data_IF_601915558574
#
_entry.id   IF_601915558574
#
_cell.length_a   1.000
_cell.length_b   1.000
_cell.length_c   1.000
_cell.angle_alpha   90.00
_cell.angle_beta   90.00
_cell.angle_gamma   90.00
#
_symmetry.space_group_name_H-M   'P 1'
#
loop_
_entity.id
_entity.type
_entity.pdbx_description
1 polymer ?
#
# COMPACT_ATOMS: atom_id res chain seq x y z
N UNK A 1 -0.32 -45.21 56.79
CA UNK A 1 -0.67 -43.50 57.05
C UNK A 1 -2.47 -42.90 56.42
N UNK A 2 -2.81 -42.99 57.68
CA UNK A 2 -4.36 -42.72 57.08
C UNK A 2 -4.43 -41.16 56.34
N UNK A 3 -5.06 -41.66 54.96
CA UNK A 3 -4.99 -40.48 53.81
C UNK A 3 -6.30 -39.52 54.74
N UNK A 4 -5.97 -38.43 55.09
CA UNK A 4 -6.84 -37.57 55.55
C UNK A 4 -7.66 -37.01 54.26
N UNK A 5 -9.13 -37.55 54.98
CA UNK A 5 -10.55 -37.19 53.57
C UNK A 5 -11.17 -35.81 54.02
N UNK A 6 -11.54 -35.35 53.50
CA UNK A 6 -12.17 -34.01 53.35
C UNK A 6 -13.87 -34.29 53.27
N UNK A 7 -14.85 -34.04 53.76
CA UNK A 7 -16.09 -34.01 53.82
C UNK A 7 -16.63 -33.05 53.51
N UNK A 8 -17.38 -32.55 52.37
CA UNK A 8 -18.41 -31.35 52.39
C UNK A 8 -19.77 -32.13 52.78
N UNK A 9 -20.47 -31.35 53.53
CA UNK A 9 -21.92 -31.75 53.63
C UNK A 9 -22.65 -30.52 53.78
N UNK A 10 -23.96 -31.24 52.35
CA UNK A 10 -24.83 -30.50 52.08
C UNK A 10 -26.04 -30.36 52.85
N UNK A 11 -26.72 -29.18 53.93
CA UNK A 11 -28.02 -29.34 54.92
C UNK A 11 -28.96 -29.09 53.76
N UNK A 12 -30.11 -29.50 53.53
CA UNK A 12 -31.28 -28.46 53.11
C UNK A 12 -31.48 -28.14 54.18
N UNK A 13 -32.36 -26.56 53.47
CA UNK A 13 -33.35 -26.35 54.52
C UNK A 13 -34.45 -26.29 54.89
N UNK A 14 -35.04 -27.40 53.98
CA UNK A 14 -36.09 -27.22 53.48
C UNK A 14 -36.38 -28.85 53.54
N UNK A 15 -35.62 -30.23 54.05
CA UNK A 15 -35.81 -31.40 54.04
C UNK A 15 -34.63 -31.54 54.90
N UNK A 16 -35.24 -32.84 55.59
CA UNK A 16 -33.95 -33.92 56.39
C UNK A 16 -33.58 -34.72 55.78
N UNK A 17 -33.10 -34.43 54.71
CA UNK A 17 -32.07 -35.29 53.94
C UNK A 17 -30.78 -34.34 53.92
N UNK A 18 -29.66 -34.77 54.21
CA UNK A 18 -28.23 -33.83 54.49
C UNK A 18 -27.39 -35.02 53.09
N UNK A 19 -26.96 -34.52 52.26
CA UNK A 19 -25.70 -35.40 51.20
C UNK A 19 -24.27 -34.88 51.64
N UNK A 20 -23.55 -35.95 52.01
CA UNK A 20 -22.20 -35.88 52.07
C UNK A 20 -21.35 -36.68 51.17
N UNK A 21 -20.40 -35.36 50.74
CA UNK A 21 -19.44 -35.78 49.16
C UNK A 21 -17.87 -36.06 50.38
N UNK A 22 -17.31 -37.37 50.19
CA UNK A 22 -16.28 -37.08 50.82
C UNK A 22 -14.51 -37.33 49.46
N UNK A 23 -14.32 -36.36 49.58
CA UNK A 23 -12.94 -36.30 48.96
C UNK A 23 -11.37 -36.59 49.92
N UNK A 24 -10.93 -37.12 48.74
CA UNK A 24 -9.02 -37.43 49.42
C UNK A 24 -8.60 -36.08 49.30
N UNK A 25 -7.60 -35.96 50.01
CA UNK A 25 -6.56 -34.82 50.15
C UNK A 25 -5.88 -34.26 48.61
N UNK A 26 -5.70 -35.66 47.76
CA UNK A 26 -5.19 -35.46 46.91
C UNK A 26 -5.90 -35.10 45.57
N UNK A 27 -7.40 -35.41 45.70
CA UNK A 27 -8.41 -35.12 44.73
C UNK A 27 -8.75 -33.86 44.78
N UNK A 28 -8.91 -33.43 46.16
CA UNK A 28 -9.08 -31.53 46.47
C UNK A 28 -7.88 -31.05 46.14
N UNK A 29 -6.89 -31.43 46.46
CA UNK A 29 -5.77 -30.22 45.76
C UNK A 29 -5.48 -30.33 43.96
N UNK A 30 -6.22 -31.63 43.74
CA UNK A 30 -5.71 -31.45 42.08
C UNK A 30 -7.06 -31.04 41.67
N UNK A 31 -8.51 -31.05 41.70
CA UNK A 31 -9.77 -30.43 41.80
C UNK A 31 -9.30 -28.69 41.91
N UNK A 32 -8.26 -28.08 43.11
CA UNK A 32 -8.09 -26.84 42.95
C UNK A 32 -7.15 -26.26 42.08
N UNK A 33 -6.16 -27.18 41.42
CA UNK A 33 -4.91 -26.79 40.63
C UNK A 33 -5.87 -26.55 39.07
N UNK A 34 -6.71 -28.03 38.64
CA UNK A 34 -7.29 -27.66 37.47
C UNK A 34 -8.11 -26.23 37.20
N UNK A 35 -9.04 -26.40 38.45
CA UNK A 35 -9.60 -25.15 38.89
C UNK A 35 -8.90 -23.61 38.45
N UNK A 36 -7.39 -23.44 38.98
CA UNK A 36 -6.86 -22.61 38.58
C UNK A 36 -6.38 -22.33 37.03
N UNK A 37 -5.56 -23.56 36.49
CA UNK A 37 -5.49 -23.40 35.16
C UNK A 37 -6.20 -23.18 34.23
N UNK A 38 -7.72 -23.50 34.53
CA UNK A 38 -9.26 -22.69 33.61
C UNK A 38 -8.98 -21.47 33.98
N UNK A 39 -8.89 -20.69 35.55
CA UNK A 39 -8.97 -19.38 36.02
C UNK A 39 -7.86 -18.92 34.82
N UNK A 40 -7.01 -19.27 35.22
CA UNK A 40 -5.33 -18.68 34.34
C UNK A 40 -6.00 -18.63 32.88
N UNK A 41 -6.08 -19.74 32.10
CA UNK A 41 -6.36 -19.45 30.72
C UNK A 41 -7.70 -18.82 30.19
N UNK A 42 -8.88 -18.52 31.15
CA UNK A 42 -9.55 -17.82 30.48
C UNK A 42 -9.69 -15.78 30.68
N UNK A 43 -9.31 -15.86 31.94
CA UNK A 43 -8.00 -14.45 32.01
C UNK A 43 -6.60 -14.34 30.55
N UNK A 44 -6.15 -15.31 30.63
CA UNK A 44 -5.23 -15.31 28.81
C UNK A 44 -5.85 -15.17 27.88
N UNK A 45 -7.08 -15.71 28.09
CA UNK A 45 -8.02 -15.33 26.68
C UNK A 45 -8.90 -14.75 26.51
N UNK A 46 -8.89 -14.07 27.58
CA UNK A 46 -9.70 -12.55 27.68
C UNK A 46 -8.55 -11.43 27.28
N UNK A 47 -8.21 -11.47 27.71
CA UNK A 47 -6.68 -10.62 27.57
C UNK A 47 -6.02 -10.74 25.92
N UNK A 48 -5.75 -11.82 25.31
CA UNK A 48 -5.40 -11.66 23.83
C UNK A 48 -6.35 -11.85 23.26
N UNK A 49 -7.54 -11.81 23.25
CA UNK A 49 -8.96 -11.24 22.36
C UNK A 49 -9.24 -9.70 22.41
N UNK A 50 -8.98 -9.62 23.84
CA UNK A 50 -9.14 -7.84 23.92
C UNK A 50 -9.16 -6.74 22.61
N UNK A 51 -9.56 -5.91 22.32
CA UNK A 51 -9.56 -4.72 21.41
C UNK A 51 -8.68 -4.06 21.77
N UNK A 52 -8.23 -3.68 22.83
CA UNK A 52 -7.54 -2.78 23.17
C UNK A 52 -5.65 -3.16 23.23
N UNK A 53 -5.58 -4.83 23.65
CA UNK A 53 -4.28 -5.26 23.22
C UNK A 53 -4.24 -5.20 21.84
N UNK A 54 -4.90 -5.86 20.74
CA UNK A 54 -4.80 -5.36 19.59
C UNK A 54 -4.59 -4.53 19.15
N UNK A 55 -5.28 -3.38 19.61
CA UNK A 55 -4.69 -1.82 19.21
C UNK A 55 -3.35 -1.51 19.78
N UNK A 56 -3.00 -1.90 21.30
CA UNK A 56 -1.74 -1.89 21.47
C UNK A 56 -0.60 -2.60 20.30
N UNK A 57 -0.52 -3.77 20.22
CA UNK A 57 0.60 -4.28 19.49
C UNK A 57 0.81 -3.81 18.03
N UNK A 58 -1.11 -3.03 17.36
CA UNK A 58 -0.62 -2.81 16.03
C UNK A 58 -0.39 -0.95 15.94
N UNK A 59 -0.21 -0.25 16.90
CA UNK A 59 0.20 0.68 17.57
C UNK A 59 1.93 0.55 17.65
N UNK A 60 2.34 -0.36 18.59
CA UNK A 60 3.68 -0.55 18.30
C UNK A 60 4.67 -1.19 17.28
N UNK A 61 3.73 -1.63 16.36
CA UNK A 61 3.93 -2.03 14.62
C UNK A 61 4.31 -0.55 14.21
N UNK A 62 3.37 0.10 14.17
CA UNK A 62 3.31 1.20 13.49
C UNK A 62 4.33 2.23 13.75
N UNK A 63 4.66 2.04 15.04
CA UNK A 63 6.04 3.10 15.61
C UNK A 63 6.61 2.43 15.25
N UNK A 64 7.21 0.91 15.14
CA UNK A 64 8.86 0.77 14.40
C UNK A 64 8.82 1.01 13.08
N UNK A 65 7.31 0.88 12.03
CA UNK A 65 7.85 1.25 10.83
C UNK A 65 8.32 2.20 10.78
N UNK A 66 7.63 3.36 11.73
CA UNK A 66 8.02 4.91 11.50
C UNK A 66 9.25 5.02 11.79
N UNK A 67 9.99 4.45 13.08
CA UNK A 67 11.35 4.45 12.90
C UNK A 67 11.89 4.42 12.09
N UNK A 68 11.79 3.03 11.34
CA UNK A 68 12.69 2.63 10.55
C UNK A 68 12.73 3.74 8.72
N UNK A 69 11.05 4.40 8.80
CA UNK A 69 11.04 5.33 7.59
C UNK A 69 12.35 6.16 7.78
N UNK A 70 12.26 7.03 9.22
CA UNK A 70 12.60 7.93 9.77
C UNK A 70 14.20 7.86 9.95
N UNK A 71 14.81 6.53 9.96
CA UNK A 71 16.33 6.55 9.55
C UNK A 71 16.33 6.11 8.20
N UNK A 72 15.85 5.96 7.19
CA UNK A 72 15.97 5.78 5.81
C UNK A 72 16.25 7.39 5.14
N UNK A 73 15.07 8.39 5.87
CA UNK A 73 15.13 10.13 5.64
C UNK A 73 16.41 10.47 6.19
N UNK A 74 17.14 9.93 7.32
CA UNK A 74 17.81 10.64 7.65
C UNK A 74 19.77 10.16 7.25
N UNK A 75 19.25 9.05 6.44
CA UNK A 75 20.23 8.37 5.15
C UNK A 75 20.16 9.26 4.51
N UNK A 76 19.05 9.71 3.53
CA UNK A 76 18.75 10.21 2.33
C UNK A 76 19.37 11.55 2.79
N UNK A 77 19.28 11.69 3.33
CA UNK A 77 19.28 13.83 3.97
C UNK A 77 21.29 13.71 3.73
N UNK A 78 21.60 12.40 4.82
CA UNK A 78 23.32 12.62 4.56
C UNK A 78 23.20 12.18 3.15
N UNK A 79 23.12 11.29 1.99
CA UNK A 79 23.27 11.48 0.89
C UNK A 79 23.28 12.64 -0.31
N UNK A 80 22.03 13.35 0.55
CA UNK A 80 21.87 14.48 -0.30
C UNK A 80 23.48 15.88 -0.11
N UNK A 81 23.49 15.64 0.81
CA UNK A 81 24.55 16.80 1.57
C UNK A 81 26.23 16.45 1.03
N UNK A 82 26.06 14.82 0.75
CA UNK A 82 27.37 14.33 0.19
C UNK A 82 27.19 14.76 -1.31
N UNK A 83 26.35 14.70 -2.22
CA UNK A 83 26.14 14.68 -3.16
C UNK A 83 26.01 16.49 -3.18
N UNK A 84 25.92 17.20 -2.68
CA UNK A 84 26.07 18.77 -2.74
C UNK A 84 27.73 18.99 -2.52
N UNK A 85 28.12 18.25 -1.37
CA UNK A 85 29.79 18.39 -1.58
C UNK A 85 30.38 18.23 -2.83
N UNK A 86 30.06 16.82 -3.34
CA UNK A 86 30.94 16.60 -4.40
C UNK A 86 30.35 17.73 -5.78
N UNK A 87 29.09 17.93 -5.63
CA UNK A 87 28.96 19.31 -6.54
C UNK A 87 29.25 19.84 -6.38
N UNK A 88 29.65 20.92 -5.37
CA UNK A 88 30.21 22.09 -5.15
C UNK A 88 32.05 21.84 -5.74
N UNK A 89 32.85 20.43 -5.11
CA UNK A 89 33.85 20.53 -5.70
C UNK A 89 34.17 20.39 -7.05
N UNK A 90 33.76 19.30 -7.85
CA UNK A 90 33.06 19.21 -8.74
C UNK A 90 33.01 20.86 -10.01
N UNK A 91 32.00 21.96 -9.55
CA UNK A 91 31.89 23.44 -9.49
C UNK A 91 33.24 23.85 -9.49
N UNK A 92 33.82 23.94 -8.69
CA UNK A 92 35.36 24.06 -8.41
C UNK A 92 36.63 23.52 -9.60
N UNK A 93 36.43 22.36 -9.78
CA UNK A 93 37.67 22.06 -10.98
C UNK A 93 37.14 22.57 -12.71
N UNK A 94 35.68 22.16 -13.30
CA UNK A 94 35.11 22.52 -14.04
C UNK A 94 35.50 24.10 -14.46
N UNK A 95 34.98 24.86 -13.73
CA UNK A 95 34.30 26.82 -13.91
C UNK A 95 32.37 26.63 -13.89
N UNK A 96 32.40 28.13 -13.64
CA UNK A 96 31.09 28.53 -13.56
C UNK A 96 30.10 28.30 -14.93
N UNK A 97 31.18 28.34 -15.77
CA UNK A 97 30.35 27.85 -17.04
C UNK A 97 29.90 26.61 -17.90
N UNK A 98 30.77 25.84 -18.09
CA UNK A 98 30.80 24.84 -18.35
C UNK A 98 29.29 24.35 -17.54
N UNK A 99 29.50 24.18 -15.98
CA UNK A 99 28.63 23.70 -15.31
C UNK A 99 27.09 24.24 -15.10
N UNK A 100 26.92 25.27 -15.62
CA UNK A 100 25.46 25.94 -16.08
C UNK A 100 25.22 25.47 -17.65
N UNK A 101 25.15 25.26 -18.63
CA UNK A 101 24.96 24.60 -19.81
C UNK A 101 25.06 22.96 -19.76
N UNK A 102 25.59 22.24 -18.75
CA UNK A 102 25.50 21.03 -18.13
C UNK A 102 23.79 20.49 -17.34
N UNK A 103 23.77 21.35 -15.98
CA UNK A 103 22.77 21.87 -15.53
C UNK A 103 21.36 22.72 -16.16
N UNK A 104 21.48 23.02 -17.22
CA UNK A 104 20.35 23.74 -17.94
C UNK A 104 19.92 22.34 -19.14
N UNK A 105 21.05 22.21 -19.71
CA UNK A 105 20.54 21.16 -20.65
C UNK A 105 19.81 19.56 -19.68
N UNK A 106 20.74 18.91 -18.38
CA UNK A 106 19.91 17.81 -18.02
C UNK A 106 18.40 18.27 -17.19
N UNK A 107 18.20 19.50 -17.26
CA UNK A 107 16.60 20.40 -16.21
C UNK A 107 15.90 20.05 -17.17
N UNK A 108 16.03 20.71 -18.95
CA UNK A 108 15.51 20.77 -19.80
C UNK A 108 15.15 19.03 -20.32
N UNK A 109 16.48 18.24 -20.24
CA UNK A 109 16.39 16.84 -20.51
C UNK A 109 14.71 16.06 -19.67
N UNK A 110 15.29 16.64 -18.70
CA UNK A 110 14.00 15.66 -17.49
C UNK A 110 12.56 16.49 -17.44
N UNK A 111 13.01 17.50 -17.67
CA UNK A 111 11.18 18.44 -17.76
C UNK A 111 10.56 17.96 -19.31
N UNK A 112 11.40 17.65 -20.28
CA UNK A 112 10.79 17.19 -21.52
C UNK A 112 10.76 15.45 -21.39
N UNK A 113 11.33 14.88 -20.48
CA UNK A 113 11.16 13.10 -20.85
C UNK A 113 10.44 12.75 -20.12
N UNK A 114 9.74 13.30 -18.37
CA UNK A 114 9.36 13.09 -17.14
C UNK A 114 8.24 13.96 -17.26
N UNK A 115 7.46 15.26 -17.77
CA UNK A 115 6.47 14.69 -18.44
C UNK A 115 5.56 13.60 -18.79
N UNK A 116 3.82 13.55 -18.52
CA UNK A 116 3.36 12.84 -18.78
C UNK A 116 2.83 12.92 -20.12
N UNK A 117 3.46 12.43 -21.55
CA UNK A 117 3.00 12.63 -22.82
C UNK A 117 2.61 11.81 -23.60
N UNK A 118 3.40 10.86 -23.15
CA UNK A 118 2.47 9.40 -24.15
C UNK A 118 1.45 8.83 -23.42
N UNK A 119 0.36 8.30 -24.80
CA UNK A 119 -0.54 8.12 -24.56
C UNK A 119 -0.89 6.65 -23.56
N UNK A 120 -1.12 6.34 -22.39
CA UNK A 120 -1.09 4.77 -21.67
C UNK A 120 -1.83 4.04 -22.48
N UNK A 121 -2.30 3.77 -23.31
CA UNK A 121 -3.24 2.28 -23.81
C UNK A 121 -3.89 3.00 -25.21
N UNK A 122 -4.06 2.01 -26.11
CA UNK A 122 -5.33 2.68 -27.06
C UNK A 122 -6.62 1.81 -26.36
N UNK A 123 -7.78 3.01 -27.33
CA UNK A 123 -8.90 2.55 -26.95
C UNK A 123 -9.95 3.92 -26.93
N UNK A 124 -11.23 3.36 -25.90
CA UNK A 124 -11.85 4.68 -25.69
C UNK A 124 -12.09 5.20 -24.55
N UNK A 125 -12.52 5.95 -24.10
CA UNK A 125 -12.46 6.68 -22.81
C UNK A 125 -14.15 6.66 -22.83
N UNK A 126 -14.29 5.19 -21.59
CA UNK A 126 -16.14 4.92 -20.94
C UNK A 126 -15.96 5.93 -19.82
N UNK A 127 -15.10 6.22 -18.87
CA UNK A 127 -15.44 7.38 -18.25
C UNK A 127 -14.30 8.26 -17.54
N UNK A 128 -14.14 9.55 -17.58
CA UNK A 128 -13.97 10.60 -17.67
C UNK A 128 -13.38 10.93 -15.62
N UNK A 129 -12.48 11.77 -15.72
CA UNK A 129 -11.88 12.08 -14.19
C UNK A 129 -12.96 12.85 -13.64
N UNK A 130 -13.56 12.77 -12.36
CA UNK A 130 -14.53 13.26 -11.73
C UNK A 130 -14.80 13.32 -10.25
N UNK A 131 -13.90 14.07 -9.61
CA UNK A 131 -13.34 14.69 -8.39
C UNK A 131 -14.90 14.17 -7.53
N UNK A 132 -15.57 14.58 -8.03
CA UNK A 132 -17.44 14.69 -6.93
C UNK A 132 -17.26 12.99 -6.58
N UNK A 133 -17.52 12.61 -7.67
CA UNK A 133 -17.57 10.60 -7.43
C UNK A 133 -16.62 9.98 -7.48
N UNK A 134 -15.70 10.79 -6.65
CA UNK A 134 -14.21 10.31 -6.15
C UNK A 134 -13.90 9.23 -7.68
N UNK A 135 -13.44 9.14 -9.07
CA UNK A 135 -13.39 9.38 -9.74
C UNK A 135 -11.83 9.65 -10.45
N UNK A 136 -10.73 9.15 -9.73
CA UNK A 136 -9.93 10.29 -10.01
C UNK A 136 -8.79 9.64 -10.90
N UNK A 137 -9.19 9.57 -11.99
CA UNK A 137 -8.62 9.03 -13.40
C UNK A 137 -9.40 8.89 -14.58
N UNK A 138 -8.99 8.25 -15.87
CA UNK A 138 -9.64 8.09 -17.37
C UNK A 138 -10.12 6.29 -17.07
N UNK A 139 -10.68 5.56 -17.48
CA UNK A 139 -11.31 4.44 -17.76
C UNK A 139 -11.00 4.43 -19.19
N UNK A 140 -9.73 3.54 -19.76
CA UNK A 140 -9.89 3.40 -21.35
C UNK A 140 -10.28 1.83 -21.21
N UNK A 141 -11.05 1.91 -22.22
CA UNK A 141 -11.56 0.71 -22.52
C UNK A 141 -11.40 -0.06 -23.90
N UNK A 142 -10.50 -0.86 -23.68
CA UNK A 142 -9.83 -2.01 -24.93
C UNK A 142 -10.07 -3.68 -24.64
N UNK A 143 -9.96 -4.55 -25.55
CA UNK A 143 -9.69 -5.78 -25.40
C UNK A 143 -8.51 -6.50 -24.53
N UNK A 144 -8.85 -7.23 -23.62
CA UNK A 144 -7.56 -7.82 -22.90
C UNK A 144 -6.35 -8.01 -23.71
N UNK A 145 -5.32 -7.92 -22.48
CA UNK A 145 -3.83 -7.85 -23.51
C UNK A 145 -3.31 -6.89 -24.25
N UNK A 146 -4.04 -6.01 -24.35
CA UNK A 146 -3.94 -4.13 -25.02
C UNK A 146 -2.83 -3.96 -24.26
N UNK A 147 -1.44 -3.48 -24.99
CA UNK A 147 -0.06 -3.04 -24.46
C UNK A 147 -0.73 -1.51 -23.82
N UNK A 148 0.17 -1.30 -22.27
CA UNK A 148 0.33 -0.30 -21.46
C UNK A 148 1.38 0.35 -21.38
N UNK A 149 1.54 1.49 -21.76
CA UNK A 149 2.75 2.30 -21.95
C UNK A 149 2.67 3.05 -21.08
N UNK A 150 4.31 3.12 -20.56
CA UNK A 150 4.94 4.31 -19.62
C UNK A 150 4.34 5.72 -20.45
N UNK A 151 3.50 6.81 -19.83
CA UNK A 151 3.16 8.17 -20.10
C UNK A 151 4.71 9.07 -20.15
N UNK A 152 5.73 8.48 -19.65
CA UNK A 152 7.11 9.64 -19.48
C UNK A 152 8.36 8.30 -18.74
N UNK A 153 9.33 9.05 -18.84
CA UNK A 153 10.68 8.49 -18.00
C UNK A 153 10.60 8.47 -16.57
N UNK A 154 10.62 7.52 -16.33
CA UNK A 154 10.45 7.36 -14.64
C UNK A 154 10.67 6.33 -13.86
N UNK A 155 10.62 5.98 -12.88
CA UNK A 155 11.11 4.54 -11.74
C UNK A 155 9.43 4.44 -11.24
N UNK A 156 9.74 2.43 -11.38
CA UNK A 156 8.16 1.90 -10.82
C UNK A 156 8.61 2.08 -9.04
N UNK A 157 7.78 2.70 -8.85
CA UNK A 157 7.51 2.21 -6.86
C UNK A 157 6.72 1.63 -6.61
N UNK A 158 5.78 0.94 -7.14
CA UNK A 158 4.50 -0.29 -6.48
C UNK A 158 5.01 -0.42 -8.36
N UNK A 159 4.59 -2.24 -8.36
CA UNK A 159 4.39 -3.08 -8.35
C UNK A 159 3.60 -4.10 -8.17
N UNK A 160 2.27 -4.72 -8.29
CA UNK A 160 1.56 -5.84 -7.29
C UNK A 160 0.55 -5.57 -7.52
N UNK A 161 -0.49 -6.32 -6.64
CA UNK A 161 -2.17 -6.79 -6.87
C UNK A 161 -2.44 -5.98 -5.19
N UNK A 162 -3.53 -5.63 -5.63
CA UNK A 162 -4.57 -5.29 -4.24
C UNK A 162 -5.75 -5.58 -4.99
N UNK A 163 -6.80 -5.97 -4.17
CA UNK A 163 -8.31 -6.50 -3.98
C UNK A 163 -9.23 -5.34 -5.20
N UNK A 164 -9.07 -3.89 -4.78
CA UNK A 164 -9.84 -3.44 -4.89
C UNK A 164 -8.89 -2.59 -6.81
N UNK A 165 -7.56 -2.48 -6.95
CA UNK A 165 -7.48 -2.18 -8.12
C UNK A 165 -6.83 -3.34 -8.76
N UNK A 166 -6.72 -4.61 -8.26
CA UNK A 166 -6.17 -5.84 -9.07
C UNK A 166 -4.63 -5.23 -9.22
N UNK A 167 -3.84 -6.19 -10.38
CA UNK A 167 -2.84 -6.13 -10.75
C UNK A 167 -2.61 -4.43 -11.40
N UNK A 168 -1.60 -3.65 -10.43
CA UNK A 168 -1.53 -2.56 -10.81
C UNK A 168 0.18 -1.85 -10.64
N UNK A 169 0.63 -1.01 -11.42
CA UNK A 169 1.76 -0.38 -11.64
C UNK A 169 1.82 1.30 -11.60
N UNK A 170 2.53 1.78 -10.20
CA UNK A 170 2.99 3.09 -10.64
C UNK A 170 4.43 3.70 -10.68
N UNK A 171 3.93 4.47 -11.61
CA UNK A 171 5.54 4.88 -12.06
C UNK A 171 5.68 6.86 -11.22
N UNK A 172 7.23 6.88 -10.86
CA UNK A 172 7.37 7.56 -10.36
C UNK A 172 8.14 8.65 -11.21
N UNK A 173 7.88 9.74 -11.91
CA UNK A 173 9.00 10.51 -13.22
C UNK A 173 9.92 11.53 -12.45
N UNK A 174 9.95 11.72 -11.64
CA UNK A 174 10.57 12.54 -10.67
C UNK A 174 10.87 14.07 -10.60
N UNK A 175 9.61 14.45 -10.96
CA UNK A 175 9.51 15.47 -11.05
C UNK A 175 8.07 16.35 -10.49
N UNK A 176 7.49 15.37 -9.06
CA UNK A 176 6.48 15.41 -8.44
C UNK A 176 4.77 15.02 -9.29
N UNK A 177 5.35 14.54 -10.90
CA UNK A 177 4.45 13.79 -10.99
C UNK A 177 4.65 12.31 -10.87
N UNK A 178 3.45 11.39 -10.88
CA UNK A 178 2.85 9.97 -10.84
C UNK A 178 2.00 9.26 -11.45
N UNK A 179 2.17 8.51 -12.59
CA UNK A 179 1.19 7.43 -13.22
C UNK A 179 1.02 6.29 -12.24
N UNK A 180 -0.56 6.23 -12.46
CA UNK A 180 -1.02 4.58 -11.89
C UNK A 180 -1.98 4.16 -12.99
N UNK A 181 -1.82 2.75 -13.31
CA UNK A 181 -1.83 2.02 -13.85
C UNK A 181 -2.60 0.97 -13.30
N UNK A 182 -4.32 0.97 -13.37
CA UNK A 182 -5.08 -0.25 -12.61
C UNK A 182 -5.63 -0.95 -13.30
N UNK A 183 -5.53 -2.78 -12.84
CA UNK A 183 -6.65 -3.50 -13.47
C UNK A 183 -6.05 -4.73 -14.53
N UNK A 184 -4.78 -4.16 -14.76
CA UNK A 184 -3.76 -4.75 -15.51
C UNK A 184 -4.17 -6.52 -15.41
N UNK A 185 -3.66 -7.16 -16.73
CA UNK A 185 -3.44 -8.01 -16.69
C UNK A 185 -2.32 -9.17 -16.45
N UNK A 186 -1.42 -8.13 -16.35
CA UNK A 186 -0.07 -8.61 -15.94
C UNK A 186 1.18 -7.37 -16.13
N UNK A 187 1.97 -7.16 -15.14
CA UNK A 187 2.71 -6.08 -14.63
C UNK A 187 4.35 -6.69 -15.61
N UNK A 188 5.38 -6.68 -16.61
CA UNK A 188 6.38 -6.83 -17.12
C UNK A 188 7.90 -5.96 -15.79
N UNK A 189 7.05 -4.87 -15.19
CA UNK A 189 8.08 -4.39 -14.30
C UNK A 189 8.05 -4.76 -13.16
N UNK A 190 9.11 -4.55 -12.08
CA UNK A 190 8.96 -4.48 -10.70
C UNK A 190 9.25 -3.53 -10.14
N UNK A 191 9.20 -3.37 -8.94
CA UNK A 191 9.28 -2.18 -7.88
C UNK A 191 11.03 -1.74 -7.90
N UNK A 192 11.32 -0.77 -8.15
CA UNK A 192 12.89 -0.43 -8.57
C UNK A 192 13.33 -0.01 -10.12
N UNK A 193 12.70 -1.09 -10.49
CA UNK A 193 12.98 -0.97 -11.99
C UNK A 193 12.59 0.92 -12.63
N UNK A 194 13.43 1.11 -13.89
CA UNK A 194 13.32 1.93 -14.61
C UNK A 194 12.75 1.77 -15.95
N UNK A 195 11.66 2.59 -16.49
CA UNK A 195 11.09 2.73 -17.26
C UNK A 195 11.47 4.07 -18.51
N UNK A 196 11.71 3.88 -19.64
CA UNK A 196 11.33 5.00 -20.73
C UNK A 196 10.01 5.30 -21.14
N UNK A 197 9.43 6.54 -21.39
CA UNK A 197 8.69 6.80 -22.26
C UNK A 197 8.37 6.33 -23.34
N UNK A 198 7.06 5.50 -23.37
CA UNK A 198 6.63 4.45 -24.53
C UNK A 198 7.08 2.78 -24.51
N UNK A 199 7.61 2.32 -22.92
CA UNK A 199 8.08 1.36 -23.07
C UNK A 199 6.69 0.62 -22.31
N UNK A 200 6.35 -0.79 -23.03
CA UNK A 200 5.08 -1.50 -22.58
C UNK A 200 5.52 -2.19 -20.97
N UNK A 201 4.64 -1.64 -20.36
CA UNK A 201 4.78 -1.73 -18.89
C UNK A 201 3.81 -2.85 -18.18
N UNK A 202 2.91 -2.73 -19.08
CA UNK A 202 1.70 -4.11 -18.90
C UNK A 202 1.06 -4.08 -19.76
N UNK A 203 -0.14 -4.91 -19.76
CA UNK A 203 -1.25 -5.47 -20.30
C UNK A 203 -2.54 -5.36 -19.57
N UNK A 204 -3.66 -4.28 -20.47
CA UNK A 204 -4.83 -4.00 -20.24
C UNK A 204 -5.50 -5.30 -19.54
N UNK A 205 -6.31 -5.68 -18.75
CA UNK A 205 -7.10 -6.62 -17.89
C UNK A 205 -8.63 -6.39 -17.23
N UNK A 206 -8.74 -7.36 -16.73
CA UNK A 206 -9.81 -7.04 -15.96
C UNK A 206 -9.76 -7.43 -14.37
N UNK A 207 -8.84 -7.63 -13.78
CA UNK A 207 -8.42 -7.96 -12.46
C UNK A 207 -8.87 -6.83 -11.23
N UNK A 208 -9.03 -7.41 -9.96
CA UNK A 208 -9.49 -6.43 -9.14
C UNK A 208 -11.13 -6.02 -9.42
N UNK A 209 -11.35 -5.09 -8.94
CA UNK A 209 -13.05 -4.46 -8.76
C UNK A 209 -13.09 -3.76 -9.90
N UNK A 210 -13.49 -5.00 -10.92
CA UNK A 210 -13.63 -4.31 -12.11
C UNK A 210 -14.79 -4.74 -12.78
N UNK A 211 -15.73 -4.15 -13.75
CA UNK A 211 -17.17 -4.51 -14.51
C UNK A 211 -16.57 -5.29 -15.40
N UNK A 212 -15.49 -5.14 -16.23
CA UNK A 212 -14.87 -5.65 -18.05
C UNK A 212 -14.05 -4.96 -17.93
N UNK A 213 -13.32 -5.55 -19.56
CA UNK A 213 -11.77 -4.84 -19.61
C UNK A 213 -11.59 -3.29 -19.88
N UNK A 214 -10.60 -2.76 -18.72
CA UNK A 214 -10.38 -1.79 -19.39
C UNK A 214 -9.06 -1.40 -18.23
N UNK A 215 -8.34 0.04 -18.69
CA UNK A 215 -7.13 0.61 -17.69
C UNK A 215 -8.00 1.50 -16.97
N UNK A 216 -7.77 1.47 -15.98
CA UNK A 216 -8.16 2.63 -14.29
C UNK A 216 -6.66 3.54 -14.89
N UNK A 217 -6.80 4.64 -15.16
CA UNK A 217 -5.69 5.44 -15.45
C UNK A 217 -5.69 6.92 -14.64
N UNK A 218 -4.45 6.69 -13.93
CA UNK A 218 -4.56 8.33 -12.78
C UNK A 218 -3.43 8.93 -13.39
N UNK A 219 -3.36 10.65 -12.64
CA UNK A 219 -2.13 11.03 -12.59
C UNK A 219 -2.26 12.13 -11.66
N UNK A 220 -1.33 12.28 -10.99
CA UNK A 220 -0.86 12.82 -9.46
C UNK A 220 -0.27 13.84 -9.76
N UNK A 221 0.14 15.06 -9.34
CA UNK A 221 0.78 15.90 -9.26
C UNK A 221 0.77 16.50 -7.99
N UNK A 222 2.27 16.31 -7.57
CA UNK A 222 2.21 17.03 -5.69
C UNK A 222 1.19 16.53 -4.58
N UNK A 223 1.05 14.88 -5.05
CA UNK A 223 -0.18 14.48 -3.94
C UNK A 223 -1.62 14.70 -4.39
N UNK A 224 -1.85 15.81 -5.26
CA UNK A 224 -3.27 15.64 -6.12
C UNK A 224 -3.22 14.73 -7.64
N UNK A 225 -4.68 14.62 -6.97
CA UNK A 225 -5.32 13.85 -8.39
C UNK A 225 -5.41 15.12 -9.57
N UNK A 226 -5.12 14.64 -10.56
CA UNK A 226 -5.34 15.83 -12.01
C UNK A 226 -6.06 14.96 -13.51
N UNK A 227 -6.67 16.21 -13.74
CA UNK A 227 -7.47 15.02 -14.99
C UNK A 227 -6.69 14.68 -16.24
N UNK A 228 -6.43 13.56 -16.24
CA UNK A 228 -5.55 12.74 -17.41
C UNK A 228 -5.42 13.21 -18.93
N UNK A 229 -6.98 14.07 -19.12
CA UNK A 229 -7.32 13.94 -19.86
C UNK A 229 -6.52 15.31 -21.16
N UNK A 230 -6.20 16.54 -20.06
CA UNK A 230 -5.07 17.31 -20.16
C UNK A 230 -3.79 17.21 -20.89
N UNK A 231 -2.95 16.14 -20.12
CA UNK A 231 -2.02 15.41 -20.98
C UNK A 231 -2.13 14.96 -22.51
N UNK A 232 -3.29 14.50 -23.04
CA UNK A 232 -2.70 13.84 -24.01
C UNK A 232 -4.16 14.59 -25.00
N UNK A 233 -3.66 14.89 -26.75
CA UNK A 233 -4.23 15.90 -27.38
C UNK A 233 -4.94 14.82 -28.26
N UNK A 234 -4.81 13.22 -28.09
CA UNK A 234 -5.55 12.47 -28.97
C UNK A 234 -7.20 12.04 -28.25
N UNK A 235 -6.97 12.44 -26.96
CA UNK A 235 -8.38 12.44 -26.04
C UNK A 235 -9.30 13.66 -26.38
N UNK A 236 -8.92 14.58 -26.26
CA UNK A 236 -9.62 16.13 -26.66
C UNK A 236 -10.41 16.11 -28.04
N UNK A 237 -9.65 15.29 -29.19
CA UNK A 237 -10.07 15.39 -30.07
C UNK A 237 -11.39 14.68 -30.49
N UNK A 238 -11.71 13.59 -29.51
CA UNK A 238 -12.89 12.62 -29.87
C UNK A 238 -14.11 13.35 -28.36
N UNK A 239 -13.94 14.57 -27.58
CA UNK A 239 -14.81 15.02 -26.62
C UNK A 239 -16.09 15.68 -27.48
N UNK A 240 -15.21 16.46 -28.32
CA UNK A 240 -15.98 17.13 -29.02
C UNK A 240 -16.67 16.64 -29.98
N UNK A 241 -16.74 15.45 -30.32
CA UNK A 241 -18.04 14.68 -31.08
C UNK A 241 -18.86 14.21 -30.58
N UNK A 242 -18.95 14.37 -29.07
CA UNK A 242 -19.80 13.43 -28.13
C UNK A 242 -20.61 14.76 -27.39
N UNK A 243 -20.12 15.75 -27.48
CA UNK A 243 -21.30 17.04 -27.34
C UNK A 243 -22.28 18.12 -28.02
N UNK A 244 -22.32 16.73 -29.53
CA UNK A 244 -23.25 17.32 -30.43
C UNK A 244 -24.48 16.03 -30.93
#
# INVERSE_FOLDING_TARGET
MKLSKYKILFISPFSDKSWQIEFSRLTFISSILVLSIIVLGSIALLYFSSPIVKEFLRVSTINKEIKQQQEIINNIDKSIEEIALMKSYIDSIIGTEASNDLKENNIRYILANNLPSVKPADGLISRIYDSETKHFGIDIVNIEGTPIFATADGQVVFSGFSNDFGNSIILDHQNGYLSHYYHNQENFFKRGDSVKAGDVIAKLGNTGMSTGPHLHFEIWKDGNSIDPINFFDDFNLKSDKLSQ
#
